data_IF_618938828665
#
_entry.id   IF_618938828665
#
_cell.length_a   1.000
_cell.length_b   1.000
_cell.length_c   1.000
_cell.angle_alpha   90.00
_cell.angle_beta   90.00
_cell.angle_gamma   90.00
#
_symmetry.space_group_name_H-M   'P 1'
#
loop_
_entity.id
_entity.type
_entity.pdbx_description
1 polymer ?
#
# COMPACT_ATOMS: atom_id res chain seq x y z
N UNK A 1 -7.43 -5.76 3.37
CA UNK A 1 -5.96 -4.89 3.11
C UNK A 1 -5.32 -4.37 2.16
N UNK A 2 -4.22 -5.37 0.90
CA UNK A 2 -4.00 -5.58 0.24
C UNK A 2 -5.12 -5.26 -1.04
N UNK A 3 -6.29 -5.67 -0.86
CA UNK A 3 -7.17 -5.11 -1.79
C UNK A 3 -7.18 -2.81 -1.91
N UNK A 4 -6.83 -2.93 -1.07
CA UNK A 4 -6.93 -1.21 -0.99
C UNK A 4 -5.79 -0.94 -1.61
N UNK A 5 -4.24 -1.47 -1.72
CA UNK A 5 -3.44 -1.26 -2.30
C UNK A 5 -3.24 -1.70 -3.94
N UNK A 6 -4.15 -2.76 -4.21
CA UNK A 6 -4.85 -2.74 -5.33
C UNK A 6 -5.51 -1.96 -6.37
N UNK A 7 -6.33 -1.44 -5.39
CA UNK A 7 -7.29 -0.65 -6.04
C UNK A 7 -6.58 0.92 -6.16
N UNK A 8 -5.75 1.21 -5.20
CA UNK A 8 -4.91 2.30 -5.28
C UNK A 8 -3.95 1.93 -6.76
N UNK A 9 -3.43 0.82 -6.99
CA UNK A 9 -2.37 0.55 -8.03
C UNK A 9 -3.24 0.24 -9.57
N UNK A 10 -4.57 0.40 -9.15
CA UNK A 10 -5.25 0.42 -10.49
C UNK A 10 -5.68 1.83 -10.93
N UNK A 11 -5.79 2.45 -10.01
CA UNK A 11 -6.41 4.35 -9.82
C UNK A 11 -5.31 5.06 -10.05
N UNK A 12 -3.79 4.82 -10.12
CA UNK A 12 -2.93 5.08 -10.22
C UNK A 12 -2.42 4.98 -12.00
N UNK A 13 -3.11 3.87 -12.39
CA UNK A 13 -2.78 3.48 -13.73
C UNK A 13 -4.21 4.23 -14.89
N UNK A 14 -4.89 4.68 -14.25
CA UNK A 14 -6.27 4.87 -15.44
C UNK A 14 -6.46 6.45 -15.05
N UNK A 15 -5.46 7.55 -15.76
CA UNK A 15 -5.54 8.62 -16.29
C UNK A 15 -6.21 9.72 -15.27
N UNK A 16 -7.89 9.23 -15.29
CA UNK A 16 -9.04 10.20 -14.82
C UNK A 16 -9.11 9.81 -13.52
N UNK A 17 -8.47 8.49 -12.70
CA UNK A 17 -8.87 8.60 -11.50
C UNK A 17 -7.63 8.98 -11.12
N UNK A 18 -6.42 8.93 -11.40
CA UNK A 18 -5.40 10.14 -10.81
C UNK A 18 -5.00 11.49 -10.87
N UNK A 19 -6.06 11.54 -11.22
CA UNK A 19 -6.62 13.47 -10.88
C UNK A 19 -7.27 13.64 -9.60
N UNK A 20 -8.01 12.23 -9.26
CA UNK A 20 -8.61 11.97 -8.14
C UNK A 20 -7.87 12.00 -7.00
N UNK A 21 -6.66 11.52 -6.95
CA UNK A 21 -5.73 10.78 -5.89
C UNK A 21 -4.58 12.21 -5.34
N UNK A 22 -5.61 12.44 -4.52
CA UNK A 22 -3.87 13.72 -3.81
C UNK A 22 -3.08 12.84 -3.29
N UNK A 23 -1.99 13.76 -3.21
CA UNK A 23 -0.03 13.49 -2.63
C UNK A 23 -0.45 12.25 -1.05
N UNK A 24 -1.92 12.07 -0.39
CA UNK A 24 -2.09 11.51 0.28
C UNK A 24 -1.69 9.93 0.01
N UNK A 25 -1.80 9.59 -1.05
CA UNK A 25 -1.37 8.60 -2.10
C UNK A 25 -0.26 7.50 -1.50
N UNK A 26 0.70 9.03 -1.57
CA UNK A 26 2.48 8.37 -1.08
C UNK A 26 2.40 8.14 0.40
N UNK A 27 1.45 8.42 0.83
CA UNK A 27 1.69 7.72 2.41
C UNK A 27 0.61 6.77 2.79
N UNK A 28 0.13 6.33 1.73
CA UNK A 28 -1.22 5.11 2.39
C UNK A 28 -0.20 3.73 2.47
N UNK A 29 0.64 3.56 1.84
CA UNK A 29 1.13 2.40 1.49
C UNK A 29 2.16 2.57 3.33
N UNK A 30 2.55 3.39 3.63
CA UNK A 30 3.07 3.75 5.07
C UNK A 30 2.47 2.96 5.70
N UNK A 31 1.30 3.92 5.72
CA UNK A 31 -0.11 3.61 6.86
C UNK A 31 -0.68 2.03 7.07
N UNK A 32 -0.57 1.78 5.63
CA UNK A 32 -1.11 0.49 5.89
C UNK A 32 -0.08 -1.04 6.52
N UNK A 33 0.88 -0.37 6.17
CA UNK A 33 2.20 -1.61 6.88
C UNK A 33 2.12 -1.34 8.25
N UNK A 34 1.84 0.12 8.94
CA UNK A 34 2.09 0.31 10.46
C UNK A 34 1.18 -0.34 10.74
N UNK A 35 -0.11 -0.13 10.24
CA UNK A 35 -1.53 -0.55 10.58
C UNK A 35 -1.46 -2.19 11.05
N UNK A 36 -0.87 -2.86 10.31
CA UNK A 36 -0.74 -4.44 9.68
C UNK A 36 0.56 -4.66 10.94
N UNK A 37 1.43 -4.20 11.06
CA UNK A 37 2.49 -4.64 11.82
C UNK A 37 2.01 -4.42 13.49
N UNK A 38 1.55 -3.54 13.74
CA UNK A 38 0.47 -3.35 15.23
C UNK A 38 -0.46 -3.94 15.19
N UNK A 39 -1.44 -4.58 13.99
CA UNK A 39 -2.22 -5.61 14.41
C UNK A 39 -1.24 -7.17 14.95
N UNK A 40 -0.43 -7.11 14.27
CA UNK A 40 0.50 -8.73 13.97
C UNK A 40 1.18 -8.31 15.44
N UNK A 41 1.92 -7.79 16.12
CA UNK A 41 2.34 -7.41 17.25
C UNK A 41 1.23 -7.67 18.60
N UNK A 42 -0.23 -7.23 18.24
CA UNK A 42 -1.25 -7.79 19.25
C UNK A 42 -1.48 -8.69 19.33
N UNK A 43 -1.26 -9.70 18.24
CA UNK A 43 -2.01 -10.83 18.11
C UNK A 43 -0.78 -12.26 18.62
N UNK A 44 -0.07 -11.82 19.11
CA UNK A 44 0.98 -12.39 19.29
C UNK A 44 1.50 -13.48 18.35
N UNK A 45 2.89 -15.12 19.19
CA UNK A 45 3.04 -15.46 18.22
C UNK A 45 1.85 -16.70 18.28
N UNK A 46 2.37 -17.64 16.78
CA UNK A 46 2.89 -17.20 15.62
C UNK A 46 2.15 -16.54 14.83
N UNK A 47 3.54 -15.70 14.20
CA UNK A 47 3.06 -14.74 12.84
C UNK A 47 2.38 -15.23 11.69
N UNK A 48 1.25 -15.31 11.06
CA UNK A 48 0.70 -15.96 10.07
C UNK A 48 1.49 -15.39 8.75
N UNK A 49 2.04 -16.37 7.88
CA UNK A 49 2.63 -16.76 6.96
C UNK A 49 1.54 -16.07 5.55
N UNK A 50 0.61 -15.27 5.80
CA UNK A 50 -0.43 -14.82 4.55
C UNK A 50 -0.70 -13.31 5.24
N UNK A 51 -0.12 -13.24 6.17
CA UNK A 51 0.27 -11.40 6.95
C UNK A 51 1.60 -11.26 6.62
N UNK A 52 2.35 -11.86 6.40
CA UNK A 52 3.73 -11.15 6.14
C UNK A 52 3.88 -11.29 4.72
N UNK A 53 2.93 -11.89 3.94
CA UNK A 53 2.79 -11.89 2.61
C UNK A 53 2.08 -10.74 2.06
N UNK A 54 1.00 -10.16 3.08
CA UNK A 54 0.50 -9.18 2.63
C UNK A 54 1.05 -8.01 3.06
N UNK A 55 2.21 -7.88 3.88
CA UNK A 55 3.19 -6.63 4.48
C UNK A 55 3.42 -6.78 3.08
N UNK A 56 4.20 -7.30 2.39
CA UNK A 56 4.88 -7.75 1.28
C UNK A 56 4.32 -6.95 0.48
N UNK A 57 3.29 -7.29 -0.05
CA UNK A 57 2.44 -6.85 -1.12
C UNK A 57 2.57 -5.17 -1.00
N UNK A 58 1.95 -5.14 -0.03
CA UNK A 58 1.50 -3.14 0.78
C UNK A 58 2.88 -3.01 -0.14
N UNK A 59 4.28 -3.23 0.74
CA UNK A 59 5.46 -2.70 0.51
C UNK A 59 5.50 -2.22 -0.94
N UNK A 60 5.49 -3.31 -1.88
CA UNK A 60 5.89 -3.25 -3.17
C UNK A 60 5.08 -2.63 -4.23
N UNK A 61 3.68 -2.31 -3.42
CA UNK A 61 2.93 -1.73 -4.54
C UNK A 61 2.79 0.20 -4.23
N UNK A 62 3.67 0.30 -2.63
CA UNK A 62 3.33 1.61 -2.27
C UNK A 62 4.70 2.29 -2.85
N UNK A 63 6.18 1.18 -2.98
CA UNK A 63 7.20 1.67 -3.87
C UNK A 63 7.00 1.86 -5.00
N UNK A 64 5.87 0.72 -5.81
CA UNK A 64 5.39 1.34 -6.89
C UNK A 64 4.62 2.72 -7.58
N UNK A 65 3.96 3.35 -7.14
CA UNK A 65 2.96 4.13 -6.53
C UNK A 65 3.95 5.68 -6.72
N UNK A 66 5.34 5.15 -5.23
CA UNK A 66 5.89 6.34 -5.30
C UNK A 66 6.65 6.49 -6.58
N UNK A 67 7.15 5.65 -7.28
CA UNK A 67 7.80 5.60 -8.39
C UNK A 67 7.47 6.29 -9.55
N UNK A 68 5.98 5.64 -10.03
CA UNK A 68 5.20 6.10 -11.11
C UNK A 68 4.92 8.18 -10.48
N UNK A 69 4.73 8.40 -9.28
CA UNK A 69 4.37 10.19 -9.59
C UNK A 69 5.71 10.59 -9.38
N UNK A 70 6.81 9.92 -9.02
CA UNK A 70 8.20 10.29 -9.50
C UNK A 70 8.66 10.93 -10.93
N UNK A 71 8.23 10.43 -11.79
CA UNK A 71 8.24 9.87 -13.07
C UNK A 71 6.93 10.76 -13.58
N UNK A 72 6.10 11.53 -13.27
CA UNK A 72 5.01 12.20 -13.82
C UNK A 72 5.48 14.10 -13.15
N UNK A 73 6.22 14.09 -12.79
CA UNK A 73 6.63 15.30 -12.15
C UNK A 73 8.18 15.70 -12.90
#
# INVERSE_FOLDING_TARGET
>A
MAGAMLVLLAACKIPILRDLIGPEVLTAGDHLRRLLEGWQRISGDPTSPSVDQSVQIICEADRFIRHVYATDN
#
